data_IF_422172115069
#
_entry.id   IF_422172115069
#
_cell.length_a   1.000
_cell.length_b   1.000
_cell.length_c   1.000
_cell.angle_alpha   90.00
_cell.angle_beta   90.00
_cell.angle_gamma   90.00
#
_symmetry.space_group_name_H-M   'P 1'
#
loop_
_entity.id
_entity.type
_entity.pdbx_description
1 polymer ?
#
# COMPACT_ATOMS: atom_id res chain seq x y z
N UNK A 1 -7.22 13.52 -1.16
CA UNK A 1 -6.19 13.75 0.00
C UNK A 1 -6.32 15.17 0.92
N UNK A 2 -6.22 16.42 -0.02
CA UNK A 2 -6.29 17.70 0.13
C UNK A 2 -7.64 17.91 0.29
N UNK A 3 -8.63 17.69 1.61
CA UNK A 3 -9.82 18.67 1.20
C UNK A 3 -9.52 19.50 1.77
N UNK A 4 -10.37 20.89 1.72
CA UNK A 4 -10.43 21.97 2.06
C UNK A 4 -8.83 22.44 2.43
N UNK A 5 -7.57 22.24 1.61
CA UNK A 5 -6.41 22.80 1.93
C UNK A 5 -5.56 21.96 2.87
N UNK A 6 -6.15 21.03 3.54
CA UNK A 6 -5.36 19.91 4.69
C UNK A 6 -4.97 18.44 4.30
N UNK A 7 -4.19 18.63 4.42
CA UNK A 7 -3.85 17.06 3.66
C UNK A 7 -3.94 16.88 4.67
N UNK A 8 -4.18 14.87 4.41
CA UNK A 8 -4.63 13.93 5.36
C UNK A 8 -3.73 12.47 5.15
N UNK A 9 -2.51 12.73 4.54
CA UNK A 9 -1.41 11.80 4.59
C UNK A 9 -0.11 12.42 3.87
N UNK A 10 0.94 11.79 4.48
CA UNK A 10 1.81 12.01 3.73
C UNK A 10 2.20 11.35 2.61
N UNK A 11 2.37 12.10 1.45
CA UNK A 11 2.76 11.48 0.42
C UNK A 11 3.70 13.06 -0.90
N UNK A 12 4.03 12.17 -1.38
CA UNK A 12 5.14 13.15 -2.20
C UNK A 12 4.32 14.22 -2.62
N UNK A 13 4.68 15.25 -2.46
CA UNK A 13 3.98 16.74 -3.65
C UNK A 13 4.99 17.40 -4.16
N UNK A 14 4.83 17.11 -5.39
CA UNK A 14 5.70 17.86 -6.32
C UNK A 14 6.13 16.96 -7.52
N UNK A 15 7.22 17.20 -7.90
CA UNK A 15 7.60 16.94 -9.31
C UNK A 15 8.74 15.70 -9.03
N UNK A 16 8.22 14.48 -9.06
CA UNK A 16 8.83 13.04 -8.63
C UNK A 16 10.07 12.93 -9.80
N UNK A 17 10.99 12.29 -8.92
CA UNK A 17 11.42 12.20 -7.93
C UNK A 17 12.65 13.51 -7.38
N UNK A 18 12.31 14.74 -8.22
CA UNK A 18 13.35 15.78 -8.27
C UNK A 18 13.12 16.36 -7.29
N UNK A 19 11.93 16.95 -7.19
CA UNK A 19 11.45 17.73 -5.65
C UNK A 19 10.20 17.43 -5.05
N UNK A 20 10.38 17.20 -3.94
CA UNK A 20 9.10 17.37 -2.90
C UNK A 20 8.92 18.51 -2.28
N UNK A 21 7.73 19.45 -2.88
CA UNK A 21 7.28 20.21 -1.81
C UNK A 21 6.81 20.82 -0.54
N UNK A 22 6.97 19.66 -0.06
CA UNK A 22 6.93 19.01 1.86
C UNK A 22 5.93 19.70 1.93
N UNK A 23 4.41 19.85 1.30
CA UNK A 23 3.15 21.09 1.60
C UNK A 23 2.58 20.03 2.76
N UNK A 24 2.56 18.67 3.16
CA UNK A 24 2.19 18.06 4.17
C UNK A 24 3.23 18.44 5.16
N UNK A 25 4.19 18.93 5.29
CA UNK A 25 4.92 19.26 6.47
C UNK A 25 6.25 17.99 6.54
N UNK A 26 6.26 17.44 5.70
CA UNK A 26 7.20 16.13 5.94
C UNK A 26 8.21 15.61 4.70
N UNK A 27 9.60 15.97 4.57
CA UNK A 27 10.42 14.67 3.43
C UNK A 27 10.04 13.39 3.31
N UNK A 28 10.35 12.80 4.23
CA UNK A 28 10.56 11.53 4.48
C UNK A 28 9.50 11.11 5.13
N UNK A 29 9.14 10.01 5.98
CA UNK A 29 8.27 9.95 6.94
C UNK A 29 7.74 10.38 7.79
N UNK A 30 6.24 10.34 8.17
CA UNK A 30 6.15 11.16 9.09
C UNK A 30 5.54 10.17 10.64
N UNK A 31 5.74 11.18 11.90
CA UNK A 31 5.53 10.13 12.92
C UNK A 31 3.74 9.45 12.58
N UNK A 32 3.79 8.15 13.55
CA UNK A 32 2.11 7.97 13.53
C UNK A 32 1.58 8.08 14.13
N UNK A 33 0.43 8.63 13.47
CA UNK A 33 -0.58 9.48 13.59
C UNK A 33 -0.30 11.05 13.61
N UNK A 34 0.28 11.38 12.92
CA UNK A 34 0.70 12.76 12.23
C UNK A 34 -0.67 13.64 11.30
N UNK A 35 -1.50 12.86 11.15
CA UNK A 35 -2.54 12.95 9.97
C UNK A 35 -3.81 12.46 10.71
N UNK A 36 -4.96 12.86 10.56
CA UNK A 36 -6.77 13.05 11.06
C UNK A 36 -6.55 10.96 10.81
N UNK A 37 -7.18 10.12 11.65
CA UNK A 37 -7.65 9.40 11.38
C UNK A 37 -8.79 9.31 10.17
N UNK A 38 -9.23 7.98 9.75
CA UNK A 38 -10.22 7.97 8.75
C UNK A 38 -11.56 7.78 9.50
N UNK A 39 -12.75 7.60 8.80
CA UNK A 39 -13.97 7.28 9.55
C UNK A 39 -14.25 6.16 10.32
N UNK A 40 -13.05 5.33 10.10
CA UNK A 40 -13.19 3.95 11.29
C UNK A 40 -12.48 4.26 12.12
N UNK A 41 -11.51 5.25 12.47
CA UNK A 41 -10.89 5.49 13.55
C UNK A 41 -9.26 5.05 13.53
N UNK A 42 -8.91 4.76 12.18
CA UNK A 42 -7.91 4.19 11.98
C UNK A 42 -6.98 5.34 11.10
N UNK A 43 -5.70 5.23 11.70
CA UNK A 43 -4.67 5.88 11.40
C UNK A 43 -3.50 5.31 10.08
N UNK A 44 -3.39 6.79 9.24
CA UNK A 44 -2.29 6.36 8.18
C UNK A 44 -2.35 5.21 7.27
N UNK A 45 -3.31 5.15 7.28
CA UNK A 45 -4.29 3.53 6.19
C UNK A 45 -3.83 4.03 4.40
N UNK A 46 -3.16 5.64 4.36
CA UNK A 46 -2.65 6.25 3.28
C UNK A 46 -1.18 6.74 3.21
N UNK A 47 0.02 6.52 2.49
CA UNK A 47 0.94 7.51 2.24
C UNK A 47 1.76 6.62 3.65
N UNK A 48 2.93 7.47 4.00
CA UNK A 48 3.74 6.82 4.71
C UNK A 48 4.80 6.08 4.43
N UNK A 49 4.15 4.96 4.62
CA UNK A 49 4.67 3.49 4.61
C UNK A 49 3.93 2.58 3.75
N UNK A 50 4.56 1.51 2.97
CA UNK A 50 3.44 0.76 2.62
C UNK A 50 3.73 -0.11 3.96
N UNK A 51 2.72 -1.08 3.59
CA UNK A 51 2.35 -2.05 4.98
C UNK A 51 2.22 -3.10 4.01
N UNK A 52 2.39 -4.33 5.26
CA UNK A 52 2.72 -5.84 4.94
C UNK A 52 0.96 -6.27 5.16
N UNK A 53 0.53 -7.04 4.29
CA UNK A 53 -0.34 -8.06 5.04
C UNK A 53 0.06 -9.35 5.07
N UNK A 54 -1.51 -10.04 5.02
CA UNK A 54 -0.91 -11.08 5.33
C UNK A 54 -1.69 -12.16 3.96
N UNK A 55 -1.98 -11.35 2.87
CA UNK A 55 -2.26 -12.09 1.40
C UNK A 55 -1.34 -12.67 0.74
N UNK A 56 -0.82 -13.58 0.54
CA UNK A 56 -0.13 -13.96 -0.83
C UNK A 56 -0.65 -13.09 -2.33
N UNK A 57 0.72 -12.56 -2.67
CA UNK A 57 -0.07 -11.95 -3.60
C UNK A 57 -0.74 -13.07 -5.21
N UNK A 58 -1.37 -12.28 -6.21
CA UNK A 58 -1.98 -12.91 -7.26
C UNK A 58 -2.57 -11.83 -8.43
N UNK A 59 -1.85 -12.35 -9.30
CA UNK A 59 -2.10 -11.18 -10.39
C UNK A 59 -3.58 -11.08 -10.89
N UNK A 60 -4.49 -11.89 -10.69
CA UNK A 60 -5.73 -11.96 -10.91
C UNK A 60 -6.48 -12.93 -9.56
N UNK A 61 -7.29 -11.79 -9.15
CA UNK A 61 -8.01 -12.90 -8.18
C UNK A 61 -8.88 -13.97 -8.92
N UNK A 62 -8.55 -15.21 -8.36
CA UNK A 62 -9.21 -16.44 -8.79
C UNK A 62 -10.48 -16.81 -8.35
N UNK A 63 -11.33 -15.77 -9.05
CA UNK A 63 -13.06 -16.29 -8.75
C UNK A 63 -13.80 -17.45 -9.34
N UNK A 64 -14.00 -18.31 -8.29
CA UNK A 64 -14.63 -19.62 -9.02
C UNK A 64 -15.67 -19.00 -9.49
N UNK A 65 -16.05 -19.14 -10.60
CA UNK A 65 -17.67 -18.76 -10.99
C UNK A 65 -17.70 -17.26 -11.83
N UNK A 66 -18.98 -16.54 -11.70
CA UNK A 66 -18.97 -15.99 -13.20
C UNK A 66 -18.29 -14.10 -12.34
N UNK A 67 -18.09 -13.82 -13.54
CA UNK A 67 -17.20 -12.55 -13.75
C UNK A 67 -17.61 -11.14 -12.79
N UNK A 68 -19.01 -11.32 -13.03
CA UNK A 68 -19.78 -9.84 -12.78
C UNK A 68 -19.82 -9.96 -11.07
N UNK A 69 -19.72 -10.89 -10.02
CA UNK A 69 -20.26 -10.78 -8.76
C UNK A 69 -18.75 -10.54 -7.60
N UNK A 70 -19.43 -9.94 -7.13
CA UNK A 70 -18.83 -9.39 -5.75
C UNK A 70 -18.27 -11.14 -4.81
N UNK A 71 -16.77 -11.17 -4.88
CA UNK A 71 -16.69 -12.30 -3.86
C UNK A 71 -17.07 -12.11 -2.62
N UNK A 72 -17.26 -13.34 -2.29
CA UNK A 72 -17.48 -13.19 -0.18
C UNK A 72 -16.23 -13.73 0.37
N UNK A 73 -15.95 -13.07 1.17
CA UNK A 73 -14.67 -13.24 2.22
C UNK A 73 -13.60 -13.38 1.19
N UNK A 74 -13.09 -12.60 -0.22
CA UNK A 74 -11.97 -12.79 -0.82
C UNK A 74 -10.43 -13.25 0.10
N UNK A 75 -10.02 -13.87 -0.33
CA UNK A 75 -8.36 -14.23 0.19
C UNK A 75 -7.68 -14.64 -1.02
N UNK A 76 -6.34 -14.21 -0.42
CA UNK A 76 -5.29 -13.69 -0.97
C UNK A 76 -5.12 -14.89 -1.99
N UNK A 77 -3.61 -14.89 -2.66
CA UNK A 77 -3.18 -16.05 -3.53
C UNK A 77 -2.89 -17.10 -2.74
N UNK A 78 -2.24 -18.21 -3.84
CA UNK A 78 -1.12 -19.29 -3.28
C UNK A 78 -0.03 -18.76 -2.74
N UNK A 79 0.64 -18.96 -1.83
CA UNK A 79 2.22 -19.18 -1.76
C UNK A 79 3.18 -19.22 -2.61
N UNK A 80 2.74 -21.05 -3.27
CA UNK A 80 3.60 -21.26 -4.39
C UNK A 80 3.45 -20.87 -5.82
N UNK A 81 2.05 -20.00 -5.70
CA UNK A 81 1.93 -19.03 -7.00
C UNK A 81 2.50 -17.74 -6.83
N UNK A 82 2.75 -17.26 -6.04
CA UNK A 82 3.08 -15.66 -5.60
C UNK A 82 4.06 -15.03 -5.92
N UNK A 83 5.08 -15.92 -6.73
CA UNK A 83 6.40 -15.17 -7.06
C UNK A 83 6.08 -14.84 -8.59
N UNK A 84 7.07 -13.80 -8.83
CA UNK A 84 7.17 -13.59 -10.12
C UNK A 84 7.72 -14.13 -11.39
N UNK A 85 6.77 -14.64 -12.26
CA UNK A 85 7.29 -15.62 -13.31
C UNK A 85 8.29 -15.44 -13.82
N UNK A 86 8.77 -13.91 -14.45
CA UNK A 86 9.82 -13.45 -15.20
C UNK A 86 11.02 -13.29 -14.42
N UNK A 87 10.94 -14.02 -13.12
CA UNK A 87 12.01 -13.73 -12.13
C UNK A 87 12.88 -14.98 -12.31
N UNK A 88 14.30 -15.40 -12.67
CA UNK A 88 14.32 -16.72 -12.28
C UNK A 88 14.05 -17.17 -10.69
N UNK A 89 15.04 -16.42 -9.97
CA UNK A 89 14.72 -16.73 -8.48
C UNK A 89 12.88 -16.72 -7.87
N UNK A 90 12.64 -18.01 -7.18
CA UNK A 90 11.14 -17.68 -7.19
C UNK A 90 11.14 -18.13 -5.42
N UNK A 91 10.66 -16.01 -5.63
CA UNK A 91 10.63 -15.46 -4.18
C UNK A 91 9.42 -15.46 -3.63
N UNK A 92 8.33 -15.88 -3.15
CA UNK A 92 7.27 -15.66 -2.65
C UNK A 92 6.97 -13.93 -2.18
N UNK A 93 6.03 -13.21 -2.68
CA UNK A 93 5.24 -12.37 -2.79
C UNK A 93 4.01 -11.79 -1.73
N UNK A 94 3.76 -11.60 -0.89
CA UNK A 94 3.31 -10.66 -0.15
C UNK A 94 2.47 -9.79 -1.16
N UNK A 95 1.52 -9.59 -0.65
CA UNK A 95 0.86 -8.21 -0.59
C UNK A 95 0.98 -7.01 0.19
N UNK A 96 1.43 -6.01 -0.35
CA UNK A 96 1.34 -4.37 0.57
C UNK A 96 0.50 -3.56 0.00
N UNK A 97 0.37 -2.78 0.45
CA UNK A 97 -1.03 -1.93 0.61
C UNK A 97 -0.64 -0.44 1.27
N UNK A 98 -1.58 0.68 0.87
CA UNK A 98 -1.30 2.17 1.60
C UNK A 98 -0.57 2.86 0.36
N UNK A 99 0.46 2.69 -0.20
CA UNK A 99 1.57 3.39 -0.73
C UNK A 99 2.42 3.91 0.33
N UNK A 100 3.25 5.12 -0.06
CA UNK A 100 4.35 5.66 0.76
C UNK A 100 4.39 7.34 0.33
N UNK A 101 5.31 7.54 1.51
CA UNK A 101 5.44 9.31 1.12
C UNK A 101 6.10 9.28 -0.03
N UNK A 102 6.52 8.25 -0.90
CA UNK A 102 6.84 8.32 -2.06
C UNK A 102 6.24 8.34 -3.23
N UNK A 103 4.77 7.99 -3.21
CA UNK A 103 3.57 8.53 -3.81
C UNK A 103 2.85 9.71 -4.12
N UNK A 104 3.68 10.07 -5.64
CA UNK A 104 3.32 10.98 -6.11
C UNK A 104 1.59 10.95 -6.88
N UNK A 105 1.06 12.01 -7.16
CA UNK A 105 -0.14 12.20 -7.83
C UNK A 105 0.28 11.88 -9.50
N UNK A 106 1.77 12.90 -9.41
CA UNK A 106 2.41 12.52 -10.94
C UNK A 106 2.91 10.95 -11.26
N UNK A 107 3.21 10.42 -10.37
CA UNK A 107 4.05 9.55 -10.69
C UNK A 107 3.33 8.26 -10.57
N UNK A 108 2.69 7.89 -9.24
CA UNK A 108 1.93 6.69 -8.83
C UNK A 108 0.53 7.18 -7.88
N UNK A 109 -0.32 6.50 -8.14
CA UNK A 109 -1.48 6.82 -6.94
C UNK A 109 -1.69 5.41 -6.57
N UNK A 110 -0.87 5.01 -5.64
CA UNK A 110 -1.07 3.29 -5.64
C UNK A 110 -1.39 3.16 -4.18
N UNK A 111 -1.42 4.80 -3.27
CA UNK A 111 -1.87 5.36 -2.01
C UNK A 111 -3.76 5.30 -1.91
N UNK A 112 -4.36 4.69 -3.27
CA UNK A 112 -5.19 4.22 -3.18
C UNK A 112 -5.84 3.07 -2.93
N UNK A 113 -7.46 2.63 -2.24
CA UNK A 113 -7.89 1.88 -1.16
C UNK A 113 -7.66 0.26 -2.22
N UNK A 114 -7.98 0.37 -3.81
CA UNK A 114 -7.99 -0.76 -4.82
C UNK A 114 -6.62 -1.26 -4.85
N UNK A 115 -5.61 0.10 -4.56
CA UNK A 115 -4.10 -0.34 -5.26
C UNK A 115 -3.36 -1.81 -4.64
N UNK A 116 -2.50 -2.18 -5.13
CA UNK A 116 -1.87 -3.36 -4.50
C UNK A 116 -0.87 -3.17 -5.01
N UNK A 117 -0.10 -3.88 -4.16
CA UNK A 117 1.74 -4.61 -4.97
C UNK A 117 1.65 -5.65 -4.56
N UNK A 118 2.89 -6.15 -5.19
CA UNK A 118 3.21 -7.90 -4.99
C UNK A 118 4.95 -6.98 -4.48
N UNK A 119 5.08 -7.76 -2.93
CA UNK A 119 6.65 -7.33 -2.32
C UNK A 119 7.17 -8.65 -2.19
N UNK A 120 8.52 -9.11 -2.44
CA UNK A 120 9.25 -10.23 -2.11
C UNK A 120 9.36 -9.98 -0.56
N UNK A 121 9.22 -11.37 0.06
CA UNK A 121 8.85 -11.62 1.59
C UNK A 121 10.27 -11.13 2.18
N UNK A 122 11.49 -11.10 1.06
CA UNK A 122 12.84 -10.95 1.84
C UNK A 122 13.24 -9.68 1.47
N UNK A 123 12.45 -8.45 1.31
CA UNK A 123 12.94 -6.94 0.87
C UNK A 123 12.63 -6.49 2.33
N UNK A 124 13.81 -5.58 2.83
CA UNK A 124 13.58 -4.35 3.28
C UNK A 124 13.96 -3.00 3.01
N UNK A 125 12.95 -2.41 3.23
CA UNK A 125 13.18 -0.73 2.45
C UNK A 125 12.66 0.57 3.63
N UNK A 126 13.37 1.63 3.83
CA UNK A 126 12.82 2.55 4.58
C UNK A 126 10.82 2.94 4.11
N UNK A 127 10.49 2.46 3.34
CA UNK A 127 9.10 2.90 2.98
C UNK A 127 8.30 1.85 2.98
N UNK A 128 8.74 0.66 3.96
CA UNK A 128 8.04 -0.24 3.96
C UNK A 128 7.88 -0.92 5.49
N UNK A 129 6.58 -0.92 6.01
CA UNK A 129 6.02 -1.26 7.37
C UNK A 129 5.24 -2.60 7.52
N UNK A 130 4.70 -2.09 9.03
CA UNK A 130 3.50 -3.65 9.39
C UNK A 130 2.47 -2.52 10.16
N UNK A 131 1.30 -2.78 10.37
CA UNK A 131 0.62 -2.88 11.30
C UNK A 131 -0.31 -4.75 11.82
N UNK A 132 0.02 -4.23 13.29
CA UNK A 132 -0.51 -5.64 13.87
C UNK A 132 -1.68 -5.52 14.20
N UNK A 133 -2.34 -6.50 14.05
CA UNK A 133 -4.07 -6.99 14.65
C UNK A 133 -4.43 -7.20 15.33
N UNK A 134 -4.67 -7.21 16.80
CA UNK A 134 -5.02 -8.39 17.86
C UNK A 134 -6.76 -8.88 17.62
N UNK A 135 -6.95 -9.79 17.36
CA UNK A 135 -8.11 -10.23 17.60
C UNK A 135 -8.64 -10.61 18.92
N UNK A 136 -9.66 -9.97 19.48
CA UNK A 136 -10.50 -10.35 20.28
C UNK A 136 -11.15 -12.09 20.26
#
# INVERSE_FOLDING_TARGET
LVPDGHYMANTFQGEFPWRNDKNDGYEWTSPVGAFPANGYGLLDMIGNVWEWTDDWYAAHHEVPGKPCCAVENPRGGRREHSHDPLNPIVVPRRVTKGGSHLCAPSYCRRYRPAARMAQCIDTATSHLGFRCVVRG
#
